data_IF_811050266611
#
_entry.id   IF_811050266611
#
_cell.length_a   1.000
_cell.length_b   1.000
_cell.length_c   1.000
_cell.angle_alpha   90.00
_cell.angle_beta   90.00
_cell.angle_gamma   90.00
#
_symmetry.space_group_name_H-M   'P 1'
#
loop_
_entity.id
_entity.type
_entity.pdbx_description
1 polymer ?
#
# COMPACT_ATOMS: atom_id res chain seq x y z
N UNK A 1 -70.41 -11.88 -15.06
CA UNK A 1 -69.31 -11.13 -14.99
C UNK A 1 -68.68 -11.78 -13.98
N UNK A 2 -67.59 -12.31 -13.71
CA UNK A 2 -66.85 -12.68 -12.54
C UNK A 2 -65.54 -11.64 -12.02
N UNK A 3 -65.23 -11.19 -10.90
CA UNK A 3 -64.64 -10.25 -10.29
C UNK A 3 -63.46 -11.30 -9.80
N UNK A 4 -62.23 -11.11 -10.39
CA UNK A 4 -61.17 -12.02 -9.78
C UNK A 4 -60.22 -11.52 -8.29
N UNK A 5 -60.15 -11.59 -7.44
CA UNK A 5 -59.36 -10.77 -6.74
C UNK A 5 -57.62 -10.97 -6.45
N UNK A 6 -57.48 -9.18 -6.73
CA UNK A 6 -56.03 -8.91 -6.40
C UNK A 6 -55.39 -8.56 -5.79
N UNK A 7 -55.37 -9.52 -5.09
CA UNK A 7 -54.57 -9.66 -2.94
C UNK A 7 -53.99 -10.85 -2.74
N UNK A 8 -52.90 -11.19 -3.87
CA UNK A 8 -51.84 -12.14 -3.34
C UNK A 8 -50.50 -11.40 -4.14
N UNK A 9 -49.82 -10.52 -4.35
CA UNK A 9 -48.56 -10.18 -4.99
C UNK A 9 -48.25 -8.99 -3.96
N UNK A 10 -48.29 -8.48 -3.16
CA UNK A 10 -47.65 -7.66 -1.36
C UNK A 10 -47.27 -7.93 -1.20
N UNK A 11 -47.15 -9.74 -0.75
CA UNK A 11 -46.75 -10.43 0.71
C UNK A 11 -45.30 -10.49 -0.04
N UNK A 12 -44.38 -11.24 -0.86
CA UNK A 12 -43.49 -11.48 -1.28
C UNK A 12 -41.92 -10.97 -1.40
N UNK A 13 -42.41 -9.41 -1.60
CA UNK A 13 -41.67 -8.45 -1.78
C UNK A 13 -40.71 -7.84 -0.53
N UNK A 14 -41.21 -8.50 0.84
CA UNK A 14 -40.33 -8.01 1.97
C UNK A 14 -39.43 -9.30 2.82
N UNK A 15 -39.35 -10.15 2.16
CA UNK A 15 -38.03 -11.36 2.65
C UNK A 15 -36.85 -11.01 1.92
N UNK A 16 -36.51 -10.24 0.97
CA UNK A 16 -35.13 -10.42 0.16
C UNK A 16 -34.30 -9.09 0.81
N UNK A 17 -35.46 -7.95 1.60
CA UNK A 17 -33.82 -6.86 1.82
C UNK A 17 -33.42 -7.32 3.13
N UNK A 18 -34.01 -8.37 3.83
CA UNK A 18 -33.74 -8.56 5.16
C UNK A 18 -32.13 -9.33 4.98
N UNK A 19 -31.96 -9.91 4.05
CA UNK A 19 -30.57 -10.67 3.46
C UNK A 19 -29.84 -10.40 2.96
N UNK A 20 -30.13 -8.72 2.51
CA UNK A 20 -28.76 -7.78 1.81
C UNK A 20 -28.30 -7.04 3.13
N UNK A 21 -29.23 -6.98 4.09
CA UNK A 21 -28.77 -5.73 4.74
C UNK A 21 -27.58 -7.02 6.16
N UNK A 22 -28.13 -8.17 6.29
CA UNK A 22 -26.95 -9.15 7.03
C UNK A 22 -25.98 -9.74 6.24
N UNK A 23 -25.97 -9.28 5.23
CA UNK A 23 -24.89 -9.33 3.78
C UNK A 23 -23.92 -8.12 3.94
N UNK A 24 -24.39 -7.32 4.18
CA UNK A 24 -23.44 -5.95 4.38
C UNK A 24 -22.68 -5.76 5.57
N UNK A 25 -23.47 -6.49 6.11
CA UNK A 25 -23.14 -5.88 8.17
C UNK A 25 -21.73 -7.02 8.48
N UNK A 26 -21.65 -8.14 7.34
CA UNK A 26 -20.35 -9.00 7.23
C UNK A 26 -19.34 -7.89 6.68
N UNK A 27 -19.38 -7.38 6.11
CA UNK A 27 -18.28 -7.18 5.27
C UNK A 27 -17.80 -5.37 6.16
N UNK A 28 -18.58 -5.31 6.82
CA UNK A 28 -17.80 -4.06 7.68
C UNK A 28 -16.27 -4.81 8.47
N UNK A 29 -15.08 -3.75 7.69
CA UNK A 29 -14.06 -4.39 8.26
C UNK A 29 -13.74 -3.63 9.48
N UNK A 30 -13.67 -5.08 10.54
CA UNK A 30 -13.06 -5.00 11.72
C UNK A 30 -12.48 -3.38 11.76
N UNK A 31 -12.35 -2.25 12.98
CA UNK A 31 -11.80 -1.23 13.28
C UNK A 31 -10.50 -1.72 12.80
N UNK A 32 -9.77 -1.23 12.52
CA UNK A 32 -7.83 -1.12 12.38
C UNK A 32 -7.61 -1.18 13.86
N UNK A 33 -6.89 -1.53 14.35
CA UNK A 33 -6.39 -2.08 15.74
C UNK A 33 -5.50 -0.37 15.69
N UNK A 34 -5.85 0.24 16.87
CA UNK A 34 -5.46 2.21 16.49
C UNK A 34 -4.04 2.01 16.23
N UNK A 35 -3.03 1.27 17.05
CA UNK A 35 -1.32 0.64 17.02
C UNK A 35 -1.45 0.56 15.56
N UNK A 36 -1.81 0.10 14.70
CA UNK A 36 -1.61 -0.74 13.52
C UNK A 36 -1.83 0.54 12.61
N UNK A 37 -3.12 1.58 12.52
CA UNK A 37 -3.78 3.13 12.32
C UNK A 37 -2.34 3.44 12.31
N UNK A 38 -1.39 3.93 13.63
CA UNK A 38 -0.64 5.05 13.43
C UNK A 38 1.04 4.30 12.80
N UNK A 39 1.20 3.18 13.07
CA UNK A 39 2.16 2.70 12.50
C UNK A 39 2.02 3.10 10.30
N UNK A 40 0.77 2.39 10.10
CA UNK A 40 0.62 2.46 8.68
C UNK A 40 0.84 4.07 8.80
N UNK A 41 0.11 5.31 9.43
CA UNK A 41 0.17 6.64 8.77
C UNK A 41 1.79 6.99 8.54
N UNK A 42 2.11 7.09 9.88
CA UNK A 42 3.85 6.85 9.87
C UNK A 42 4.47 6.40 8.40
N UNK A 43 4.02 5.12 7.91
CA UNK A 43 5.03 4.99 6.96
C UNK A 43 4.37 5.51 5.76
N UNK A 44 2.95 5.60 5.74
CA UNK A 44 2.41 6.31 4.30
C UNK A 44 3.21 8.09 4.39
N UNK A 45 3.52 8.11 5.20
CA UNK A 45 3.54 9.88 5.67
C UNK A 45 5.40 9.80 5.17
N UNK A 46 5.96 8.38 5.75
CA UNK A 46 7.84 8.75 5.16
C UNK A 46 7.57 8.62 3.81
N UNK A 47 6.84 7.60 3.41
CA UNK A 47 6.58 7.04 1.90
C UNK A 47 6.28 8.50 0.71
N UNK A 48 5.39 9.55 1.74
CA UNK A 48 5.50 10.68 1.03
C UNK A 48 6.31 11.26 0.59
N UNK A 49 6.27 11.78 1.88
CA UNK A 49 8.38 13.02 1.50
C UNK A 49 9.16 12.39 0.87
N UNK A 50 9.45 11.37 1.18
CA UNK A 50 10.66 10.38 0.02
C UNK A 50 10.17 10.48 -1.31
N UNK A 51 8.77 10.29 -1.59
CA UNK A 51 8.68 10.58 -3.28
C UNK A 51 8.48 11.99 -3.59
N UNK A 52 8.14 12.56 -2.66
CA UNK A 52 8.05 14.38 -2.84
C UNK A 52 9.29 14.53 -3.16
N UNK A 53 10.42 14.74 -2.26
CA UNK A 53 12.27 14.58 -2.26
C UNK A 53 11.90 14.14 -3.72
N UNK A 54 12.39 13.22 -4.06
CA UNK A 54 12.53 12.08 -5.40
C UNK A 54 12.23 13.10 -6.56
N UNK A 55 10.58 13.21 -7.06
CA UNK A 55 10.19 14.26 -7.62
C UNK A 55 10.37 15.78 -7.97
N UNK A 56 11.02 16.60 -6.15
CA UNK A 56 11.43 18.10 -6.64
C UNK A 56 12.94 17.70 -7.07
N UNK A 57 13.64 16.90 -6.41
CA UNK A 57 15.29 16.86 -7.03
C UNK A 57 15.64 17.20 -8.22
N UNK A 58 16.72 17.88 -8.71
CA UNK A 58 17.14 17.70 -10.42
C UNK A 58 17.63 16.51 -10.73
N UNK A 59 17.12 16.29 -11.99
CA UNK A 59 17.31 14.84 -12.74
C UNK A 59 18.90 14.70 -12.49
N UNK A 60 19.61 15.97 -13.17
CA UNK A 60 21.13 16.28 -13.24
C UNK A 60 21.95 16.16 -12.04
N UNK A 61 21.34 16.06 -11.04
CA UNK A 61 21.86 15.90 -9.83
C UNK A 61 21.77 14.57 -9.17
N UNK A 62 21.11 13.73 -9.56
CA UNK A 62 20.88 12.52 -8.72
C UNK A 62 21.86 11.52 -8.90
N UNK A 63 22.98 11.82 -9.81
CA UNK A 63 24.15 11.28 -9.50
C UNK A 63 24.98 11.32 -8.95
N UNK A 64 24.81 12.89 -8.07
CA UNK A 64 26.12 13.53 -7.62
C UNK A 64 26.14 13.02 -5.95
N UNK A 65 27.65 12.90 -5.59
CA UNK A 65 27.92 12.59 -4.40
C UNK A 65 28.72 13.54 -3.71
N UNK A 66 28.34 13.77 -2.26
CA UNK A 66 29.15 14.76 -1.86
C UNK A 66 30.43 14.64 -1.20
N UNK A 67 30.72 13.50 -1.06
CA UNK A 67 31.89 12.68 -1.18
C UNK A 67 31.76 11.72 -1.71
N UNK A 68 33.18 11.09 -2.04
CA UNK A 68 33.21 10.01 -2.91
C UNK A 68 33.12 8.30 -1.91
N UNK A 69 33.27 8.68 -0.71
CA UNK A 69 32.60 7.44 -0.37
C UNK A 69 31.31 7.45 0.54
N UNK A 70 30.03 8.52 -0.23
CA UNK A 70 28.72 8.59 0.15
C UNK A 70 28.38 8.44 -1.22
N UNK A 71 26.97 7.66 -0.77
CA UNK A 71 26.08 7.44 -1.86
C UNK A 71 25.62 8.56 -2.45
N UNK A 72 25.19 8.58 -3.84
CA UNK A 72 24.87 9.46 -4.71
C UNK A 72 23.30 9.91 -4.25
N UNK A 73 22.50 10.64 -4.49
CA UNK A 73 20.94 10.76 -3.99
C UNK A 73 20.14 9.95 -4.78
N UNK A 74 20.75 9.25 -5.92
CA UNK A 74 19.89 8.12 -6.48
C UNK A 74 20.54 6.77 -5.84
N UNK A 75 21.69 6.81 -5.15
CA UNK A 75 21.71 5.62 -4.27
C UNK A 75 21.11 5.42 -3.03
N UNK A 76 20.90 6.62 -2.19
CA UNK A 76 20.41 7.24 -1.09
C UNK A 76 18.90 6.40 -1.61
N UNK A 77 18.19 6.67 -2.28
CA UNK A 77 16.54 6.86 -2.84
C UNK A 77 16.75 5.25 -3.02
N UNK A 78 17.72 4.64 -3.60
CA UNK A 78 17.09 2.92 -4.09
C UNK A 78 17.99 2.06 -2.93
N UNK A 79 18.73 2.82 -1.78
CA UNK A 79 19.14 2.32 -0.05
C UNK A 79 17.59 2.30 0.38
N UNK A 80 17.18 3.21 0.40
CA UNK A 80 16.05 3.81 1.17
C UNK A 80 14.29 2.52 0.95
N UNK A 81 14.27 2.67 -0.47
CA UNK A 81 13.68 1.62 -1.35
C UNK A 81 13.51 0.23 -0.74
N UNK A 82 15.01 0.15 -1.00
CA UNK A 82 15.25 -1.40 -0.87
C UNK A 82 15.17 -1.83 0.82
N UNK A 83 15.58 -0.71 1.74
CA UNK A 83 15.22 -1.26 3.08
C UNK A 83 14.26 -1.64 3.20
N UNK A 84 13.09 -0.87 2.70
CA UNK A 84 11.59 -1.13 3.05
C UNK A 84 11.37 -3.02 2.47
N UNK A 85 11.88 -3.18 1.84
CA UNK A 85 11.34 -4.83 1.57
C UNK A 85 12.59 -5.48 2.67
N UNK A 86 13.41 -5.02 3.03
CA UNK A 86 14.32 -5.87 4.09
C UNK A 86 13.61 -6.04 5.24
N UNK A 87 12.59 -5.11 5.68
CA UNK A 87 12.02 -5.13 6.99
C UNK A 87 10.61 -5.77 6.73
N UNK A 88 9.79 -5.75 5.70
CA UNK A 88 8.85 -6.28 5.23
C UNK A 88 8.44 -7.57 5.17
N UNK A 89 9.87 -7.92 3.89
CA UNK A 89 9.48 -9.39 3.11
C UNK A 89 9.36 -10.37 4.61
N UNK A 90 10.18 -10.61 5.76
CA UNK A 90 9.72 -11.70 6.65
C UNK A 90 8.50 -11.68 6.95
N UNK A 91 7.57 -10.38 6.83
CA UNK A 91 6.35 -9.95 7.93
C UNK A 91 5.65 -10.85 6.80
N UNK A 92 6.03 -11.45 5.17
CA UNK A 92 5.19 -12.03 4.63
C UNK A 92 5.66 -13.83 4.00
N UNK A 93 6.84 -13.53 4.75
CA UNK A 93 7.21 -15.10 4.84
C UNK A 93 8.23 -15.32 3.54
N UNK A 94 8.74 -14.12 2.73
CA UNK A 94 9.91 -14.03 2.13
C UNK A 94 11.00 -13.50 2.69
N UNK A 95 12.20 -14.04 1.96
CA UNK A 95 13.33 -13.52 2.40
C UNK A 95 13.56 -12.27 2.26
N UNK A 96 14.28 -11.49 2.99
CA UNK A 96 15.08 -10.21 3.03
C UNK A 96 16.12 -10.28 1.75
N UNK A 97 15.77 -9.41 0.78
CA UNK A 97 17.22 -9.29 0.18
C UNK A 97 18.52 -8.69 0.37
N UNK A 98 19.73 -9.48 -0.21
CA UNK A 98 20.86 -9.33 0.89
C UNK A 98 21.72 -8.24 0.14
N UNK A 99 21.12 -7.50 -0.55
CA UNK A 99 21.98 -6.73 -1.56
C UNK A 99 21.29 -5.22 -1.69
N UNK A 100 21.22 -4.20 -2.00
CA UNK A 100 21.15 -2.57 -2.58
C UNK A 100 20.91 -2.64 -3.58
N UNK A 101 19.40 -2.25 -4.16
CA UNK A 101 19.21 -2.32 -5.77
C UNK A 101 20.33 -1.49 -5.88
N UNK A 102 21.12 -1.48 -7.36
CA UNK A 102 22.39 -0.49 -8.15
C UNK A 102 21.25 -0.10 -8.53
N UNK A 103 22.12 1.37 -8.95
CA UNK A 103 22.07 2.50 -9.75
C UNK A 103 21.66 2.35 -11.16
N UNK A 104 22.09 1.45 -11.51
CA UNK A 104 22.64 0.75 -13.29
C UNK A 104 21.16 -0.04 -13.84
N UNK A 105 20.58 -0.85 -12.82
CA UNK A 105 19.24 -1.43 -12.98
C UNK A 105 17.93 -0.24 -13.33
N UNK A 106 17.94 1.13 -12.55
CA UNK A 106 17.14 2.04 -12.12
C UNK A 106 17.79 3.32 -12.95
N UNK A 107 17.85 3.08 -14.48
CA UNK A 107 18.64 4.42 -15.27
C UNK A 107 18.01 5.75 -15.74
N UNK A 108 16.56 5.92 -15.17
CA UNK A 108 16.06 7.45 -15.29
C UNK A 108 15.76 8.01 -13.58
N UNK A 109 15.17 8.95 -13.57
CA UNK A 109 14.67 9.23 -12.33
C UNK A 109 13.17 9.10 -12.82
N UNK A 110 12.63 8.83 -13.36
CA UNK A 110 11.15 8.35 -13.69
C UNK A 110 11.25 6.18 -12.84
N UNK A 111 12.20 5.75 -12.91
CA UNK A 111 12.33 4.21 -12.67
C UNK A 111 12.75 4.40 -11.49
N UNK A 112 13.63 5.14 -10.93
CA UNK A 112 13.68 5.52 -9.20
C UNK A 112 12.39 5.70 -8.22
N UNK A 113 11.60 6.64 -8.94
CA UNK A 113 10.18 7.16 -8.09
C UNK A 113 9.62 5.85 -8.32
N UNK A 114 9.25 5.25 -9.43
CA UNK A 114 8.29 4.18 -9.52
C UNK A 114 8.72 3.22 -8.31
N UNK A 115 10.08 2.87 -8.58
CA UNK A 115 10.31 2.25 -7.05
C UNK A 115 10.40 2.33 -5.88
N UNK A 116 10.45 3.55 -5.52
CA UNK A 116 10.40 4.17 -4.36
C UNK A 116 8.81 4.00 -4.13
N UNK A 117 7.72 4.67 -4.85
CA UNK A 117 6.49 4.58 -4.93
C UNK A 117 6.02 2.78 -4.23
N UNK A 118 6.64 2.42 -5.15
CA UNK A 118 6.41 0.40 -5.15
C UNK A 118 6.48 0.07 -3.89
N UNK A 119 7.80 0.29 -3.44
CA UNK A 119 8.32 0.05 -2.05
C UNK A 119 7.41 0.27 -1.27
N UNK A 120 7.21 1.71 -0.65
CA UNK A 120 6.03 1.97 0.06
C UNK A 120 4.90 1.35 0.16
N UNK A 121 4.25 0.98 -1.47
CA UNK A 121 2.85 0.60 -1.24
C UNK A 121 3.22 -1.12 -1.18
N UNK A 122 4.01 -1.82 -1.30
CA UNK A 122 4.22 -2.87 -1.22
C UNK A 122 4.37 -3.13 0.96
N UNK A 123 5.66 -2.28 1.04
CA UNK A 123 5.09 -2.23 2.84
C UNK A 123 3.92 -2.00 3.43
N UNK A 124 3.37 -0.86 2.85
CA UNK A 124 2.00 -0.81 3.50
C UNK A 124 0.76 -1.66 3.48
N UNK A 125 1.31 -2.55 2.06
CA UNK A 125 0.27 -3.99 2.11
C UNK A 125 0.58 -4.95 2.94
N UNK A 126 1.71 -5.32 3.69
CA UNK A 126 2.47 -6.35 3.91
C UNK A 126 2.00 -5.56 5.70
N UNK A 127 2.06 -4.49 6.23
CA UNK A 127 1.66 -3.98 7.49
C UNK A 127 0.04 -4.54 7.93
N UNK A 128 -0.57 -4.21 6.58
CA UNK A 128 -1.83 -4.15 6.88
C UNK A 128 -2.43 -6.17 6.67
N UNK A 129 -1.56 -6.33 6.12
CA UNK A 129 -1.63 -8.56 6.28
C UNK A 129 -1.77 -8.57 7.36
N UNK A 130 -0.48 -8.25 8.15
CA UNK A 130 0.06 -9.06 9.79
C UNK A 130 -0.82 -8.65 10.50
N UNK A 131 -1.59 -7.11 10.45
CA UNK A 131 -2.51 -6.95 11.47
C UNK A 131 -4.02 -7.99 11.09
N UNK A 132 -4.31 -8.13 10.10
CA UNK A 132 -5.77 -9.14 9.80
C UNK A 132 -5.51 -10.85 10.44
N UNK A 133 -4.38 -10.58 11.11
CA UNK A 133 -3.66 -11.92 11.17
C UNK A 133 -3.38 -12.44 12.84
N UNK A 134 -4.08 -11.27 13.97
CA UNK A 134 -3.58 -11.13 15.00
C UNK A 134 -5.19 -10.51 15.79
#
# INVERSE_FOLDING_TARGET
>A
MKRLPFITIVLMSFAFAAHAQDAMKKDAAKPADPEVKVVLDSWNEIGRKLTAMAEDFPEDKYDFKPTPAQRSFAEQLLHAAGSCYYFTNPVTGQKPPTEDPKRDQYKSKADIIAFVKKAFADGAAAIRRKAKKV
#
